data_IF_936482386378
#
_entry.id   IF_936482386378
#
_cell.length_a   1.000
_cell.length_b   1.000
_cell.length_c   1.000
_cell.angle_alpha   90.00
_cell.angle_beta   90.00
_cell.angle_gamma   90.00
#
_symmetry.space_group_name_H-M   'P 1'
#
loop_
_entity.id
_entity.type
_entity.pdbx_description
1 polymer ?
#
# COMPACT_ATOMS: atom_id res chain seq x y z
N UNK A 1 -17.46 2.08 18.67
CA UNK A 1 -18.08 2.66 17.45
C UNK A 1 -18.81 1.40 17.06
N UNK A 2 -20.36 1.52 16.41
CA UNK A 2 -21.01 0.64 15.93
C UNK A 2 -21.01 -0.53 14.67
N UNK A 3 -20.86 -1.38 14.74
CA UNK A 3 -19.98 -2.21 13.47
C UNK A 3 -19.90 -1.78 12.08
N UNK A 4 -21.57 -0.76 12.07
CA UNK A 4 -21.50 0.07 10.35
C UNK A 4 -21.06 1.19 10.44
N UNK A 5 -20.42 1.89 11.24
CA UNK A 5 -19.80 2.70 11.49
C UNK A 5 -18.41 2.41 11.20
N UNK A 6 -18.05 1.43 11.60
CA UNK A 6 -16.32 0.99 11.85
C UNK A 6 -16.14 0.82 10.25
N UNK A 7 -16.91 -0.23 9.87
CA UNK A 7 -17.09 -0.86 8.36
C UNK A 7 -16.40 0.61 7.78
N UNK A 8 -17.60 1.58 7.32
CA UNK A 8 -17.62 3.05 6.68
C UNK A 8 -16.18 3.18 6.75
N UNK A 9 -15.94 3.84 8.21
CA UNK A 9 -14.50 4.20 8.06
C UNK A 9 -13.27 3.30 7.99
N UNK A 10 -13.80 1.96 8.32
CA UNK A 10 -12.33 0.94 6.89
C UNK A 10 -12.50 1.42 5.53
N UNK A 11 -13.43 1.22 5.05
CA UNK A 11 -13.88 1.48 3.70
C UNK A 11 -13.11 2.83 3.14
N UNK A 12 -13.75 3.77 3.73
CA UNK A 12 -13.03 5.12 3.52
C UNK A 12 -11.32 5.51 3.58
N UNK A 13 -11.31 4.56 4.45
CA UNK A 13 -9.69 4.45 4.90
C UNK A 13 -9.00 3.71 3.56
N UNK A 14 -9.64 2.64 3.16
CA UNK A 14 -9.34 1.66 1.93
C UNK A 14 -8.94 2.73 0.65
N UNK A 15 -10.07 3.67 0.38
CA UNK A 15 -10.56 4.38 -0.39
C UNK A 15 -9.04 5.61 -0.39
N UNK A 16 -8.61 5.57 0.53
CA UNK A 16 -8.05 7.15 0.57
C UNK A 16 -6.72 6.69 0.63
N UNK A 17 -6.05 5.53 1.17
CA UNK A 17 -4.85 4.96 0.48
C UNK A 17 -4.14 4.46 -0.60
N UNK A 18 -5.42 3.93 -1.38
CA UNK A 18 -5.63 3.42 -3.27
C UNK A 18 -4.43 4.57 -3.40
N UNK A 19 -5.27 5.92 -4.01
CA UNK A 19 -3.87 6.73 -4.58
C UNK A 19 -2.89 6.47 -4.19
N UNK A 20 -2.84 6.51 -3.16
CA UNK A 20 -1.19 7.03 -2.12
C UNK A 20 -0.17 5.65 -2.38
N UNK A 21 -0.76 4.04 -2.73
CA UNK A 21 0.24 3.30 -2.50
C UNK A 21 0.18 3.03 -4.52
N UNK A 22 -0.46 3.27 -5.29
CA UNK A 22 -0.59 2.92 -6.57
C UNK A 22 0.38 3.89 -7.17
N UNK A 23 0.66 5.40 -7.06
CA UNK A 23 1.13 6.31 -7.73
C UNK A 23 2.38 6.35 -7.97
N UNK A 24 3.20 5.21 -6.60
CA UNK A 24 4.54 5.40 -6.99
C UNK A 24 4.99 4.26 -7.27
N UNK A 25 4.43 3.20 -7.76
CA UNK A 25 4.61 1.78 -8.75
C UNK A 25 3.98 2.42 -10.15
N UNK A 26 2.86 3.49 -10.59
CA UNK A 26 2.50 4.03 -11.97
C UNK A 26 3.93 4.65 -12.71
N UNK A 27 4.38 5.70 -11.79
CA UNK A 27 5.12 6.50 -12.01
C UNK A 27 6.35 5.40 -12.39
N UNK A 28 6.86 4.08 -11.64
CA UNK A 28 8.13 4.09 -11.96
C UNK A 28 7.68 2.99 -12.84
N UNK A 29 6.90 2.63 -13.15
CA UNK A 29 5.85 1.65 -14.53
C UNK A 29 6.13 2.68 -15.65
N UNK A 30 5.67 3.97 -15.56
CA UNK A 30 6.05 4.83 -16.96
C UNK A 30 6.96 4.85 -17.17
N UNK A 31 8.08 4.95 -16.27
CA UNK A 31 9.77 5.17 -16.41
C UNK A 31 10.34 4.06 -17.39
N UNK A 32 9.75 3.17 -17.12
CA UNK A 32 10.89 1.88 -17.14
C UNK A 32 9.80 1.02 -18.26
N UNK A 33 8.78 1.20 -19.22
CA UNK A 33 8.47 1.16 -20.26
C UNK A 33 7.66 -0.75 -20.38
N UNK A 34 7.51 -1.29 -18.90
CA UNK A 34 7.37 -2.70 -18.79
C UNK A 34 5.88 -3.15 -19.40
N UNK A 35 5.94 -4.71 -19.94
CA UNK A 35 4.97 -4.87 -20.49
C UNK A 35 3.49 -5.37 -19.93
N UNK A 36 2.29 -4.82 -20.01
CA UNK A 36 0.92 -4.85 -19.47
C UNK A 36 1.13 -5.75 -18.36
N UNK A 37 1.30 -6.99 -18.38
CA UNK A 37 0.88 -7.90 -17.56
C UNK A 37 1.86 -7.56 -16.47
N UNK A 38 3.45 -7.55 -16.50
CA UNK A 38 3.97 -6.86 -15.64
C UNK A 38 3.34 -5.73 -14.89
N UNK A 39 3.28 -4.73 -15.14
CA UNK A 39 2.63 -3.67 -14.72
C UNK A 39 1.28 -4.16 -13.72
N UNK A 40 0.36 -4.69 -14.51
CA UNK A 40 -0.63 -4.76 -13.39
C UNK A 40 -0.34 -6.40 -12.38
N UNK A 41 0.97 -6.50 -12.60
CA UNK A 41 1.04 -7.74 -11.62
C UNK A 41 2.15 -6.67 -10.62
N UNK A 42 2.96 -6.03 -10.50
CA UNK A 42 3.63 -4.98 -9.61
C UNK A 42 2.10 -4.28 -8.99
N UNK A 43 1.00 -3.25 -9.32
CA UNK A 43 0.19 -2.85 -9.27
C UNK A 43 -0.75 -3.60 -8.05
N UNK A 44 -1.19 -5.13 -8.43
CA UNK A 44 -1.43 -5.85 -7.85
C UNK A 44 -0.66 -6.13 -6.40
N UNK A 45 1.07 -6.26 -6.60
CA UNK A 45 1.85 -7.02 -5.66
C UNK A 45 1.94 -5.20 -4.61
N UNK A 46 2.06 -4.05 -4.98
CA UNK A 46 1.87 -3.14 -4.17
C UNK A 46 0.53 -2.82 -3.45
N UNK A 47 -0.44 -3.41 -3.85
CA UNK A 47 -1.73 -3.19 -2.93
C UNK A 47 -1.82 -4.26 -2.20
N UNK A 48 -1.33 -5.45 -2.44
CA UNK A 48 -1.30 -6.72 -1.82
C UNK A 48 -0.54 -6.76 -0.42
N UNK A 49 0.81 -6.02 -0.70
CA UNK A 49 1.86 -6.00 0.59
C UNK A 49 1.48 -4.70 1.44
N UNK A 50 0.92 -3.38 0.75
CA UNK A 50 0.32 -2.58 1.71
C UNK A 50 -0.50 -2.90 2.54
N UNK A 51 -2.05 -4.28 1.91
CA UNK A 51 -2.30 -4.05 2.87
C UNK A 51 -1.97 -5.73 3.93
N UNK A 52 -1.10 -6.42 3.71
CA UNK A 52 -0.29 -7.60 4.62
C UNK A 52 0.39 -6.53 5.56
N UNK A 53 0.87 -5.67 5.37
CA UNK A 53 1.74 -4.83 6.00
C UNK A 53 0.96 -3.99 7.11
N UNK A 54 0.01 -3.22 6.53
CA UNK A 54 -0.86 -2.66 7.65
C UNK A 54 -1.77 -3.26 8.94
N UNK A 55 -2.25 -4.92 8.03
CA UNK A 55 -2.70 -6.29 9.07
C UNK A 55 -1.55 -6.69 9.85
N UNK A 56 -0.46 -6.75 10.00
CA UNK A 56 0.39 -6.73 10.38
C UNK A 56 0.72 -6.25 11.61
N UNK A 57 0.57 -4.65 10.40
CA UNK A 57 0.86 -3.28 12.30
C UNK A 57 -0.29 -3.28 13.21
N UNK A 58 -1.65 -3.29 12.79
CA UNK A 58 -2.96 -3.03 13.36
C UNK A 58 -2.86 -4.57 14.27
N UNK A 59 -2.56 -5.65 13.95
CA UNK A 59 -2.68 -6.87 14.88
C UNK A 59 -1.18 -7.04 15.24
N UNK A 60 -1.49 -6.73 16.63
CA UNK A 60 0.13 -7.36 17.70
C UNK A 60 0.17 -9.01 17.35
N UNK A 61 1.20 -9.48 17.08
CA UNK A 61 1.48 -10.54 16.47
C UNK A 61 2.45 -10.46 18.20
N UNK A 62 2.62 -10.39 19.20
CA UNK A 62 3.51 -11.16 20.52
C UNK A 62 4.23 -9.90 19.83
N UNK A 63 5.63 -9.71 19.65
CA UNK A 63 6.41 -8.62 19.50
C UNK A 63 6.39 -8.26 18.18
N UNK A 64 5.83 -8.32 17.11
CA UNK A 64 5.79 -8.25 15.59
C UNK A 64 4.63 -7.34 15.58
N UNK A 65 4.39 -5.73 15.46
CA UNK A 65 3.52 -5.03 15.10
C UNK A 65 3.16 -4.32 15.96
N UNK A 66 2.96 -3.20 15.39
CA UNK A 66 2.72 -2.29 16.76
C UNK A 66 1.69 -1.78 17.73
N UNK A 67 0.49 -3.13 16.98
CA UNK A 67 -0.78 -2.54 17.77
C UNK A 67 -2.01 -1.86 17.76
N UNK A 68 -1.44 -0.89 16.74
CA UNK A 68 -1.90 0.62 16.78
C UNK A 68 -2.43 0.36 15.24
N UNK A 69 -3.71 1.76 14.74
CA UNK A 69 -3.42 1.63 13.43
C UNK A 69 -2.31 2.52 12.16
N UNK A 70 -1.74 1.41 12.06
CA UNK A 70 -0.45 1.86 11.35
C UNK A 70 -0.80 1.50 10.14
N UNK A 71 -0.71 2.22 8.83
CA UNK A 71 -1.29 2.13 7.62
C UNK A 71 0.46 1.92 7.03
N UNK A 72 0.58 0.63 6.15
CA UNK A 72 1.80 0.54 5.63
C UNK A 72 1.64 1.18 3.81
N UNK A 73 2.17 1.61 3.38
CA UNK A 73 2.47 2.13 1.64
C UNK A 73 3.78 2.73 1.13
N UNK A 74 3.60 2.21 -0.02
CA UNK A 74 5.21 2.85 -0.47
C UNK A 74 5.62 3.99 -0.27
N UNK A 75 7.15 3.85 -0.22
CA UNK A 75 7.72 5.26 0.48
C UNK A 75 7.88 5.85 -1.30
N UNK A 76 7.79 7.62 -1.46
CA UNK A 76 8.14 8.20 -2.80
C UNK A 76 9.64 8.37 -2.43
N UNK A 77 10.15 8.10 -1.74
CA UNK A 77 11.87 8.51 -1.41
C UNK A 77 12.30 7.21 -2.06
N UNK A 78 12.00 5.94 -2.22
CA UNK A 78 12.51 5.11 -3.16
C UNK A 78 12.65 5.01 -4.39
N UNK A 79 11.24 5.78 -4.98
CA UNK A 79 11.49 6.54 -6.32
C UNK A 79 12.25 6.94 -6.73
N UNK A 80 12.64 7.90 -6.39
CA UNK A 80 14.07 8.92 -6.49
C UNK A 80 15.36 7.84 -6.90
N UNK A 81 15.46 7.72 -6.09
CA UNK A 81 16.23 6.02 -6.10
C UNK A 81 16.30 5.02 -6.73
N UNK A 82 15.51 4.85 -7.38
CA UNK A 82 15.09 3.46 -8.33
C UNK A 82 15.26 4.26 -9.90
N UNK A 83 14.76 5.75 -9.95
CA UNK A 83 15.03 6.12 -11.26
C UNK A 83 16.60 6.72 -11.98
N UNK A 84 17.03 6.61 -10.71
CA UNK A 84 18.75 7.42 -10.38
C UNK A 84 19.97 5.64 -10.41
N UNK A 85 19.37 5.20 -10.03
CA UNK A 85 20.02 3.92 -10.32
C UNK A 85 20.15 3.56 -11.54
#
# INVERSE_FOLDING_TARGET
>A
MSPGSALLAALQQVIAMFIGCMTPALIFISAVQLDAATQNYLISMSLLTAGLGTFLQARRFGWIGSGLLSVNGTSFAYLDLLLRA
#
